data_IF_289091505523
#
_entry.id   IF_289091505523
#
_cell.length_a   1.000
_cell.length_b   1.000
_cell.length_c   1.000
_cell.angle_alpha   90.00
_cell.angle_beta   90.00
_cell.angle_gamma   90.00
#
_symmetry.space_group_name_H-M   'P 1'
#
loop_
_entity.id
_entity.type
_entity.pdbx_description
1 polymer ?
#
# COMPACT_ATOMS: atom_id res chain seq x y z
N UNK A 1 -5.87 -3.65 -22.93
CA UNK A 1 -5.93 -4.64 -21.97
C UNK A 1 -5.60 -5.66 -21.34
N UNK A 2 -4.16 -5.72 -21.40
CA UNK A 2 -3.04 -6.51 -21.36
C UNK A 2 -1.86 -6.08 -19.98
N UNK A 3 -2.22 -4.81 -19.74
CA UNK A 3 -0.70 -4.39 -18.86
C UNK A 3 -0.93 -4.15 -17.57
N UNK A 4 -2.21 -4.04 -16.88
CA UNK A 4 -3.00 -3.88 -15.65
C UNK A 4 -2.39 -4.68 -14.80
N UNK A 5 -1.88 -6.35 -15.01
CA UNK A 5 -1.80 -7.57 -14.07
C UNK A 5 -0.54 -8.16 -13.63
N UNK A 6 0.50 -7.76 -13.56
CA UNK A 6 1.67 -7.82 -13.59
C UNK A 6 2.59 -7.36 -12.19
N UNK A 7 1.85 -7.02 -11.47
CA UNK A 7 2.41 -6.48 -10.24
C UNK A 7 1.69 -7.52 -8.63
N UNK A 8 0.95 -7.96 -8.34
CA UNK A 8 0.42 -8.63 -7.75
C UNK A 8 1.70 -9.84 -7.27
N UNK A 9 2.75 -9.69 -6.98
CA UNK A 9 3.90 -10.54 -6.67
C UNK A 9 4.16 -11.39 -7.54
N UNK A 10 3.89 -11.21 -8.78
CA UNK A 10 4.47 -12.35 -9.31
C UNK A 10 5.67 -12.13 -9.79
N UNK A 11 6.49 -11.35 -9.51
CA UNK A 11 8.46 -10.97 -9.72
C UNK A 11 8.93 -11.40 -8.63
N UNK A 12 9.13 -11.86 -7.63
CA UNK A 12 9.69 -12.72 -6.90
C UNK A 12 10.77 -14.01 -7.39
N UNK A 13 10.06 -14.28 -8.64
CA UNK A 13 10.62 -15.82 -9.64
C UNK A 13 11.46 -15.24 -10.25
N UNK A 14 13.00 -15.76 -10.01
CA UNK A 14 14.25 -14.79 -10.70
C UNK A 14 15.18 -14.25 -9.72
N UNK A 15 14.38 -13.47 -8.68
CA UNK A 15 15.26 -13.06 -7.32
C UNK A 15 16.63 -14.08 -7.23
N UNK A 16 17.45 -14.28 -6.65
CA UNK A 16 18.33 -14.96 -6.13
C UNK A 16 18.86 -14.94 -4.87
N UNK A 17 19.10 -16.10 -4.54
CA UNK A 17 18.87 -16.52 -2.74
C UNK A 17 19.33 -15.45 -1.53
N UNK A 18 20.13 -14.78 -2.21
CA UNK A 18 20.32 -13.19 -1.39
C UNK A 18 19.60 -12.30 -1.37
N UNK A 19 19.24 -11.83 -3.16
CA UNK A 19 18.31 -11.00 -3.12
C UNK A 19 16.53 -11.39 -1.76
N UNK A 20 16.37 -12.57 -2.21
CA UNK A 20 15.29 -12.88 -1.70
C UNK A 20 15.25 -13.07 0.48
N UNK A 21 16.74 -13.28 0.59
CA UNK A 21 17.12 -13.29 2.13
C UNK A 21 17.22 -11.41 2.27
N UNK A 22 17.09 -10.36 1.83
CA UNK A 22 17.33 -9.01 1.68
C UNK A 22 16.18 -8.40 1.80
N UNK A 23 15.15 -9.15 0.69
CA UNK A 23 13.73 -8.57 0.79
C UNK A 23 13.08 -9.43 1.91
N UNK A 24 12.99 -10.70 2.22
CA UNK A 24 12.84 -10.75 3.23
C UNK A 24 12.72 -10.12 4.77
N UNK A 25 14.16 -9.86 4.92
CA UNK A 25 14.35 -9.02 5.87
C UNK A 25 13.88 -7.81 5.52
N UNK A 26 13.49 -6.95 4.88
CA UNK A 26 13.24 -6.11 4.48
C UNK A 26 11.61 -5.80 5.29
N UNK A 27 11.25 -6.88 4.86
CA UNK A 27 9.54 -7.06 4.89
C UNK A 27 9.07 -7.33 6.70
N UNK A 28 10.05 -7.88 7.27
CA UNK A 28 10.17 -8.58 8.21
C UNK A 28 10.05 -7.28 9.50
N UNK A 29 11.32 -6.43 9.21
CA UNK A 29 11.65 -4.97 9.73
C UNK A 29 10.00 -3.62 9.36
N UNK A 30 9.52 -3.99 8.36
CA UNK A 30 8.54 -3.05 8.05
C UNK A 30 7.27 -3.33 8.79
N UNK A 31 6.73 -4.94 9.01
CA UNK A 31 6.03 -5.25 10.00
C UNK A 31 5.77 -4.81 11.70
N UNK A 32 7.32 -4.68 11.62
CA UNK A 32 7.39 -4.31 13.12
C UNK A 32 7.17 -2.92 12.74
N UNK A 33 7.58 -1.75 11.94
CA UNK A 33 7.46 -0.51 12.14
C UNK A 33 5.90 -0.42 12.14
N UNK A 34 5.37 -1.06 11.25
CA UNK A 34 3.88 -0.72 11.28
C UNK A 34 2.66 -1.00 12.00
N UNK A 35 3.71 -2.19 13.18
CA UNK A 35 3.23 -2.81 14.46
C UNK A 35 3.61 -1.72 15.34
N UNK A 36 4.26 -1.03 15.42
CA UNK A 36 4.45 -0.07 16.10
C UNK A 36 3.78 1.13 16.27
N UNK A 37 3.22 1.68 14.69
CA UNK A 37 2.17 2.60 14.36
C UNK A 37 0.68 2.26 14.49
N UNK A 38 0.21 0.46 15.01
CA UNK A 38 -0.54 0.40 15.07
C UNK A 38 -1.06 0.83 16.33
N UNK A 39 -0.16 0.10 17.62
CA UNK A 39 -0.53 0.42 19.11
C UNK A 39 -0.73 1.72 19.09
N UNK A 40 0.02 2.72 18.79
CA UNK A 40 -0.42 4.24 18.65
C UNK A 40 -1.46 4.82 18.09
N UNK A 41 -2.34 3.83 16.99
CA UNK A 41 -3.84 4.03 16.72
C UNK A 41 -4.50 3.36 17.22
N UNK A 42 -4.43 2.35 18.11
CA UNK A 42 -5.21 1.46 18.65
C UNK A 42 -5.64 2.00 19.76
N UNK A 43 -4.81 2.62 20.43
CA UNK A 43 -4.94 3.21 21.55
C UNK A 43 -6.26 4.77 21.44
N UNK A 44 -5.88 5.74 20.33
CA UNK A 44 -6.71 6.92 19.15
C UNK A 44 -8.36 6.09 19.38
N UNK A 45 -8.10 5.21 18.46
CA UNK A 45 -9.16 4.16 18.11
C UNK A 45 -9.95 3.69 19.36
N UNK A 46 -9.12 3.31 20.36
CA UNK A 46 -10.18 3.07 21.54
C UNK A 46 -10.23 4.00 22.12
N UNK A 47 -9.66 5.26 22.70
CA UNK A 47 -10.47 6.37 23.36
C UNK A 47 -11.63 7.03 22.20
N UNK A 48 -11.52 7.04 21.33
CA UNK A 48 -12.96 7.17 20.29
C UNK A 48 -13.74 6.28 20.28
N UNK A 49 -14.05 4.80 20.17
CA UNK A 49 -15.09 3.91 20.60
C UNK A 49 -15.33 3.77 22.35
N UNK A 50 -14.38 3.89 23.11
CA UNK A 50 -15.07 4.28 24.69
C UNK A 50 -15.93 5.59 24.59
N UNK A 51 -15.45 7.11 23.89
CA UNK A 51 -16.11 8.03 23.85
C UNK A 51 -17.49 8.23 23.94
N UNK A 52 -17.67 7.23 21.92
CA UNK A 52 -18.71 6.97 21.00
C UNK A 52 -19.97 5.96 22.45
N UNK A 53 -19.04 5.07 23.12
CA UNK A 53 -19.75 4.09 24.19
C UNK A 53 -20.48 5.14 24.92
N UNK A 54 -19.57 6.30 25.85
CA UNK A 54 -20.09 6.68 26.87
C UNK A 54 -21.46 7.88 26.03
N UNK A 55 -21.40 8.05 25.13
CA UNK A 55 -21.95 8.95 24.62
C UNK A 55 -23.65 8.14 24.06
N UNK A 56 -23.59 6.74 23.56
CA UNK A 56 -24.74 6.35 23.38
C UNK A 56 -25.41 5.34 24.16
N UNK A 57 -24.41 4.86 25.23
CA UNK A 57 -24.76 4.00 26.41
C UNK A 57 -25.44 2.54 25.84
N UNK A 58 -26.72 2.29 26.36
CA UNK A 58 -27.28 0.89 25.78
C UNK A 58 -27.10 0.29 24.29
N UNK A 59 -27.29 1.79 24.03
CA UNK A 59 -27.70 1.46 22.38
C UNK A 59 -26.35 1.60 21.44
N UNK A 60 -25.50 1.48 22.33
CA UNK A 60 -23.93 1.36 21.57
C UNK A 60 -23.51 0.66 20.51
N UNK A 61 -23.56 -1.06 21.38
CA UNK A 61 -23.31 -2.35 20.63
C UNK A 61 -24.58 -2.44 19.72
N UNK A 62 -25.60 -2.02 19.80
CA UNK A 62 -27.11 -2.00 18.52
C UNK A 62 -26.43 -1.09 17.60
N UNK A 63 -25.97 -0.30 18.00
CA UNK A 63 -25.26 0.30 16.59
C UNK A 63 -24.26 -0.09 15.97
N UNK A 64 -23.18 -0.51 16.87
CA UNK A 64 -21.84 -0.82 16.66
C UNK A 64 -22.10 -2.08 15.89
N UNK A 65 -22.50 -3.23 15.99
CA UNK A 65 -22.95 -4.35 15.18
C UNK A 65 -24.18 -3.86 13.53
N UNK A 66 -24.70 -2.96 13.69
CA UNK A 66 -25.15 -2.68 12.47
C UNK A 66 -24.38 -1.59 11.94
N UNK A 67 -23.58 -0.91 12.34
CA UNK A 67 -22.73 -0.19 11.49
C UNK A 67 -21.17 -0.78 11.46
N UNK A 68 -21.20 -1.89 11.85
CA UNK A 68 -19.48 -2.55 11.88
C UNK A 68 -19.31 -2.80 10.35
N UNK A 69 -20.25 -3.37 9.44
CA UNK A 69 -20.29 -3.74 8.14
C UNK A 69 -19.66 -2.35 7.57
N UNK A 70 -20.76 -1.27 7.67
CA UNK A 70 -21.15 -0.31 6.77
C UNK A 70 -19.59 0.69 7.01
N UNK A 71 -19.22 0.84 8.50
CA UNK A 71 -18.23 1.48 8.76
C UNK A 71 -16.64 0.75 8.33
N UNK A 72 -16.27 -0.52 8.00
CA UNK A 72 -15.52 -0.63 7.40
C UNK A 72 -15.35 -0.48 6.20
N UNK A 73 -16.20 -0.54 5.38
CA UNK A 73 -16.40 -0.31 3.92
C UNK A 73 -16.23 1.44 3.74
N UNK A 74 -17.01 1.86 5.10
CA UNK A 74 -16.96 3.38 4.65
C UNK A 74 -15.56 4.00 5.34
N UNK A 75 -14.81 3.23 6.84
CA UNK A 75 -13.28 3.59 6.48
C UNK A 75 -12.35 3.25 5.56
N UNK A 76 -13.04 2.18 4.56
CA UNK A 76 -12.04 1.68 3.69
C UNK A 76 -12.32 2.82 2.17
N UNK A 77 -13.70 3.21 2.27
CA UNK A 77 -13.70 4.31 1.14
C UNK A 77 -13.16 5.60 1.36
N UNK A 78 -13.10 6.16 2.82
CA UNK A 78 -12.44 7.21 3.32
C UNK A 78 -11.43 6.82 3.27
N UNK A 79 -10.10 5.80 3.40
CA UNK A 79 -8.90 5.63 3.47
C UNK A 79 -8.79 5.80 1.89
N UNK A 80 -9.57 4.89 0.65
CA UNK A 80 -9.04 5.76 -0.54
C UNK A 80 -9.14 6.99 -0.77
N UNK A 81 -9.78 7.61 -0.21
CA UNK A 81 -10.28 9.25 -0.39
C UNK A 81 -8.99 9.96 -0.22
N UNK A 82 -8.76 9.64 1.01
CA UNK A 82 -7.06 10.02 1.16
C UNK A 82 -6.14 9.67 0.84
N UNK A 83 -6.23 8.49 0.14
CA UNK A 83 -4.48 7.93 -0.55
C UNK A 83 -5.51 8.88 -1.86
N UNK A 84 -6.16 9.03 -2.33
CA UNK A 84 -6.34 10.01 -3.89
C UNK A 84 -6.00 11.56 -3.83
N UNK A 85 -6.34 11.74 -2.42
CA UNK A 85 -6.15 13.56 -2.40
C UNK A 85 -4.59 13.57 -1.89
N UNK A 86 -3.89 12.70 -1.19
CA UNK A 86 -2.05 12.75 -0.92
C UNK A 86 -1.79 12.41 -2.60
N UNK A 87 -2.10 11.34 -3.25
CA UNK A 87 -1.53 11.41 -4.74
C UNK A 87 -2.28 12.48 -5.57
N UNK A 88 -3.26 13.05 -5.29
CA UNK A 88 -3.47 14.29 -6.33
C UNK A 88 -2.40 15.71 -5.57
N UNK A 89 -2.50 15.65 -4.41
CA UNK A 89 -1.20 16.79 -4.22
C UNK A 89 0.61 16.28 -4.36
N UNK A 90 0.61 15.29 -4.63
CA UNK A 90 1.74 14.24 -4.91
C UNK A 90 1.77 14.76 -6.58
N UNK A 91 1.16 14.72 -7.21
CA UNK A 91 0.70 14.94 -8.54
C UNK A 91 0.96 16.52 -9.10
N UNK A 92 0.64 17.72 -8.22
CA UNK A 92 0.34 19.10 -8.20
C UNK A 92 2.18 19.26 -7.92
N UNK A 93 2.45 18.83 -7.34
CA UNK A 93 4.05 19.06 -6.83
C UNK A 93 4.89 18.41 -7.51
N UNK A 94 4.50 17.87 -8.64
CA UNK A 94 5.53 17.31 -9.35
C UNK A 94 4.81 17.94 -11.21
N UNK A 95 3.50 18.37 -11.39
CA UNK A 95 3.23 19.02 -12.68
C UNK A 95 4.07 20.51 -12.62
N UNK A 96 4.92 21.20 -11.54
CA UNK A 96 5.26 22.32 -11.78
C UNK A 96 6.38 22.10 -12.69
N UNK A 97 7.05 21.30 -13.14
CA UNK A 97 8.17 21.35 -13.68
C UNK A 97 8.04 20.37 -15.54
N UNK A 98 7.69 20.84 -16.29
CA UNK A 98 7.56 20.38 -17.38
C UNK A 98 7.24 21.25 -18.64
N UNK A 99 8.19 22.08 -19.43
CA UNK A 99 7.94 22.94 -20.48
C UNK A 99 8.36 22.21 -21.66
N UNK A 100 7.42 22.41 -22.85
CA UNK A 100 7.59 22.69 -24.20
C UNK A 100 8.67 21.55 -25.03
N UNK A 101 7.96 21.34 -26.20
CA UNK A 101 8.03 21.11 -27.64
C UNK A 101 8.69 19.68 -28.35
N UNK A 102 7.50 19.47 -28.71
CA UNK A 102 7.54 18.59 -30.56
C UNK A 102 8.24 18.24 -30.52
N UNK A 103 7.81 16.35 -31.07
CA UNK A 103 8.21 15.12 -31.57
C UNK A 103 8.87 15.58 -33.06
N UNK A 104 10.02 14.60 -33.49
CA UNK A 104 9.45 13.48 -34.58
C UNK A 104 10.47 12.03 -33.82
N UNK A 105 9.66 11.62 -35.51
CA UNK A 105 10.44 9.86 -36.08
C UNK A 105 9.77 8.84 -34.99
N UNK A 106 8.94 8.29 -36.00
CA UNK A 106 8.49 6.65 -36.03
C UNK A 106 8.84 6.16 -34.95
N UNK A 107 7.28 6.14 -33.99
CA UNK A 107 7.58 5.31 -32.83
C UNK A 107 6.20 4.67 -32.84
N UNK A 108 5.75 3.77 -31.54
CA UNK A 108 4.23 3.24 -31.80
C UNK A 108 3.59 4.27 -31.29
N UNK A 109 2.70 4.12 -31.97
CA UNK A 109 1.34 5.17 -31.74
C UNK A 109 1.36 6.36 -30.56
N UNK A 110 1.88 7.45 -30.83
CA UNK A 110 2.52 8.27 -29.78
C UNK A 110 1.58 8.20 -28.62
N UNK A 111 0.41 7.80 -28.61
CA UNK A 111 -0.88 7.49 -27.32
C UNK A 111 -0.87 6.63 -27.06
N UNK A 112 -0.14 5.29 -27.75
CA UNK A 112 -0.16 4.06 -27.00
C UNK A 112 1.12 4.11 -25.84
N UNK A 113 2.31 5.06 -26.72
CA UNK A 113 3.81 5.36 -26.11
C UNK A 113 3.09 6.02 -24.61
N UNK A 114 2.54 6.99 -24.72
CA UNK A 114 1.82 8.40 -23.75
C UNK A 114 1.21 7.67 -22.62
N UNK A 115 0.14 6.42 -22.51
CA UNK A 115 -0.23 5.75 -21.80
C UNK A 115 0.33 4.64 -20.93
N UNK A 116 1.49 3.92 -21.88
CA UNK A 116 2.12 3.27 -20.94
C UNK A 116 3.15 3.95 -20.16
N UNK A 117 3.83 4.99 -20.45
CA UNK A 117 4.52 6.17 -19.92
C UNK A 117 3.64 6.58 -18.68
N UNK A 118 2.63 6.73 -18.39
CA UNK A 118 1.71 7.65 -17.61
C UNK A 118 1.51 5.91 -16.71
N UNK A 119 0.91 4.96 -17.17
CA UNK A 119 0.97 3.82 -16.45
C UNK A 119 2.20 3.62 -15.65
N UNK A 120 3.43 3.39 -16.23
CA UNK A 120 4.69 3.44 -15.54
C UNK A 120 5.31 4.07 -14.67
N UNK A 121 4.70 5.49 -14.52
CA UNK A 121 4.87 7.36 -13.84
C UNK A 121 4.13 6.36 -12.47
N UNK A 122 2.54 5.99 -12.67
CA UNK A 122 2.04 6.06 -11.44
C UNK A 122 2.87 4.37 -10.85
N UNK A 123 2.95 3.68 -11.41
CA UNK A 123 3.46 2.96 -10.75
C UNK A 123 4.82 2.62 -9.90
N UNK A 124 5.61 3.42 -10.86
CA UNK A 124 6.90 4.26 -10.09
C UNK A 124 6.64 5.07 -8.84
N UNK A 125 5.67 6.27 -8.88
CA UNK A 125 5.29 6.85 -7.23
C UNK A 125 4.53 5.54 -6.61
N UNK A 126 3.74 4.20 -6.66
CA UNK A 126 3.12 3.49 -5.63
C UNK A 126 4.22 2.80 -5.49
N UNK A 127 5.71 2.18 -6.11
CA UNK A 127 6.46 1.52 -5.60
C UNK A 127 7.23 2.32 -4.69
N UNK A 128 7.48 3.43 -4.79
CA UNK A 128 8.53 4.35 -3.92
C UNK A 128 7.64 4.45 -2.47
N UNK A 129 6.40 4.99 -2.97
CA UNK A 129 5.36 5.02 -1.52
C UNK A 129 5.30 3.83 -0.76
N UNK A 130 5.38 2.15 -1.64
CA UNK A 130 5.41 1.13 -0.77
C UNK A 130 6.91 1.01 0.14
N UNK A 131 7.45 0.98 -0.73
CA UNK A 131 9.44 1.19 0.25
C UNK A 131 9.13 3.03 1.21
N UNK A 132 8.67 3.46 1.37
CA UNK A 132 8.92 4.70 2.18
C UNK A 132 7.81 3.80 3.39
N UNK A 133 6.75 3.87 3.16
CA UNK A 133 6.09 2.65 4.39
C UNK A 133 7.00 1.53 4.53
N UNK A 134 7.48 0.62 3.93
CA UNK A 134 8.42 -0.40 4.71
C UNK A 134 9.43 0.08 5.49
N UNK A 135 9.96 1.11 5.29
CA UNK A 135 10.84 1.98 6.25
C UNK A 135 10.29 2.57 7.67
N UNK A 136 9.05 2.62 7.76
CA UNK A 136 8.72 3.72 8.75
C UNK A 136 7.98 4.86 8.50
N UNK A 137 8.42 5.56 7.27
CA UNK A 137 8.21 6.69 6.51
C UNK A 137 6.66 6.63 6.44
N UNK A 138 5.92 7.68 6.32
CA UNK A 138 4.87 7.99 5.56
C UNK A 138 3.26 7.10 5.95
N UNK A 139 3.68 6.81 6.99
CA UNK A 139 2.67 5.63 8.35
C UNK A 139 2.20 6.67 8.92
N UNK A 140 2.51 7.82 9.39
CA UNK A 140 2.18 9.21 10.17
C UNK A 140 1.11 9.84 9.65
N UNK A 141 -0.02 9.26 10.00
CA UNK A 141 -1.43 9.70 9.50
C UNK A 141 -2.00 8.90 8.43
N UNK A 142 -1.66 7.80 8.87
CA UNK A 142 -2.94 6.26 8.58
C UNK A 142 -3.23 6.13 10.10
N UNK A 143 -4.37 5.82 9.64
CA UNK A 143 -5.69 5.21 10.78
C UNK A 143 -5.22 3.95 10.85
N UNK A 144 -5.89 2.87 12.18
CA UNK A 144 -5.52 1.73 13.13
C UNK A 144 -6.56 0.83 11.77
N UNK A 145 -7.40 1.14 11.39
CA UNK A 145 -7.77 -0.19 10.09
C UNK A 145 -6.90 0.22 8.57
N UNK A 146 -6.09 0.83 8.28
CA UNK A 146 -5.66 1.49 6.94
C UNK A 146 -4.16 0.91 7.62
N UNK A 147 -3.47 0.65 8.41
CA UNK A 147 -2.60 0.28 9.17
C UNK A 147 -2.54 -1.57 9.23
N UNK A 148 -3.51 -1.70 9.86
CA UNK A 148 -4.22 -3.17 9.37
C UNK A 148 -3.87 -3.96 8.30
N UNK A 149 -4.52 -3.38 7.53
CA UNK A 149 -4.51 -3.86 5.88
C UNK A 149 -3.48 -3.36 5.28
N UNK A 150 -2.48 -3.00 5.70
CA UNK A 150 -1.35 -2.65 5.24
C UNK A 150 -0.63 -3.67 5.63
N UNK A 151 -0.35 -4.12 7.20
CA UNK A 151 0.16 -5.25 7.81
C UNK A 151 0.05 -6.77 7.28
N UNK A 152 -1.44 -6.58 6.60
CA UNK A 152 -1.79 -7.94 5.68
C UNK A 152 -1.18 -7.95 4.22
N UNK A 153 -1.08 -6.65 3.89
CA UNK A 153 -0.09 -6.49 2.43
C UNK A 153 1.27 -7.12 2.45
N UNK A 154 1.67 -6.87 3.84
CA UNK A 154 3.43 -6.94 4.14
C UNK A 154 3.61 -8.26 4.61
N UNK A 155 2.64 -8.85 4.90
CA UNK A 155 2.62 -10.80 5.23
C UNK A 155 2.23 -11.27 4.53
N UNK A 156 1.47 -10.94 3.14
CA UNK A 156 1.26 -11.84 2.15
C UNK A 156 2.32 -11.71 1.52
N UNK A 157 3.23 -10.13 1.62
CA UNK A 157 4.12 -10.23 0.37
C UNK A 157 5.68 -11.04 1.05
N UNK A 158 5.65 -11.05 2.74
CA UNK A 158 6.40 -12.12 3.35
C UNK A 158 6.41 -13.54 3.04
N UNK A 159 4.95 -14.42 3.21
CA UNK A 159 4.70 -15.45 2.55
C UNK A 159 5.32 -15.93 1.20
N UNK A 160 5.14 -14.95 0.27
CA UNK A 160 5.20 -15.30 -1.37
C UNK A 160 7.00 -15.54 -1.43
N UNK A 161 7.81 -14.56 -0.39
CA UNK A 161 9.39 -14.21 -0.57
C UNK A 161 9.94 -15.39 0.08
N UNK A 162 9.14 -15.98 1.26
CA UNK A 162 9.22 -17.31 1.35
C UNK A 162 9.35 -18.91 1.22
N UNK A 163 8.30 -18.47 0.58
CA UNK A 163 7.85 -19.80 -0.19
C UNK A 163 8.88 -20.11 -1.29
N UNK A 164 9.20 -19.12 -2.08
CA UNK A 164 9.88 -18.34 -3.28
C UNK A 164 11.61 -19.38 -2.98
N UNK A 165 12.04 -18.79 -1.68
CA UNK A 165 13.20 -19.23 -1.28
C UNK A 165 13.11 -20.72 -0.81
N UNK A 166 12.30 -21.14 -0.29
CA UNK A 166 12.01 -22.88 0.01
C UNK A 166 12.93 -23.36 -1.28
N UNK A 167 11.63 -23.10 -2.54
CA UNK A 167 11.63 -23.37 -3.41
C UNK A 167 13.01 -23.39 -4.14
N UNK A 168 13.70 -22.10 -4.53
CA UNK A 168 15.07 -22.01 -4.45
C UNK A 168 16.04 -22.62 -3.76
N UNK A 169 15.91 -23.20 -2.74
CA UNK A 169 16.88 -24.06 -1.97
C UNK A 169 16.65 -25.12 -2.08
N UNK A 170 15.48 -25.75 -2.61
CA UNK A 170 14.68 -27.22 -2.64
C UNK A 170 15.71 -27.85 -3.81
N UNK A 171 16.10 -26.63 -5.02
CA UNK A 171 16.17 -27.34 -6.54
C UNK A 171 17.71 -27.05 -6.58
N UNK A 172 18.62 -26.85 -5.64
CA UNK A 172 20.19 -26.86 -5.57
C UNK A 172 20.34 -28.16 -4.37
N UNK A 173 19.66 -28.63 -4.31
CA UNK A 173 19.76 -30.38 -3.54
C UNK A 173 19.38 -31.82 -4.42
#
# INVERSE_FOLDING_TARGET
MHCFRKLHGDAVSGLSYAELGSLRSLLEQGILSVDEQIEKADDEFTVKQIAECQVMGSNWSEWKNKNDDEDILYQETLSRRRTALRRRARELRLSTGCGSHQLDHRHPDPKILGSVIDGLTVEKERLRLWNDRMIGKELDGMGFHELMVFKIVIQNALFKVTDEKYRSNSVLL
#
